data_IF_832138320734
#
_entry.id   IF_832138320734
#
_cell.length_a   1.000
_cell.length_b   1.000
_cell.length_c   1.000
_cell.angle_alpha   90.00
_cell.angle_beta   90.00
_cell.angle_gamma   90.00
#
_symmetry.space_group_name_H-M   'P 1'
#
loop_
_entity.id
_entity.type
_entity.pdbx_description
1 polymer ?
#
# COMPACT_ATOMS: atom_id res chain seq x y z
N UNK A 1 -7.39 3.07 -1.39
CA UNK A 1 -6.16 2.99 -2.66
C UNK A 1 -4.90 3.71 -2.13
N UNK A 2 -4.22 3.05 -0.96
CA UNK A 2 -2.93 3.77 -1.11
C UNK A 2 -1.61 3.86 -1.94
N UNK A 3 -1.36 5.05 -2.45
CA UNK A 3 -0.29 4.95 -3.40
C UNK A 3 1.16 5.49 -2.80
N UNK A 4 2.55 5.83 -3.89
CA UNK A 4 3.68 5.97 -3.25
C UNK A 4 3.28 7.88 -3.27
N UNK A 5 2.61 8.54 -3.96
CA UNK A 5 2.50 10.15 -3.75
C UNK A 5 0.95 10.22 -3.66
N UNK A 6 0.16 9.34 -3.66
CA UNK A 6 -1.29 9.83 -3.52
C UNK A 6 -2.04 9.08 -2.42
N UNK A 7 -2.99 9.07 -1.85
CA UNK A 7 -4.16 8.00 -1.27
C UNK A 7 -5.60 8.47 -2.36
N UNK A 8 -6.39 7.94 -2.92
CA UNK A 8 -7.78 7.13 -3.74
C UNK A 8 -8.61 7.12 -2.60
N UNK A 9 -9.90 7.09 -2.55
CA UNK A 9 -11.12 6.63 -1.93
C UNK A 9 -11.93 7.13 -2.97
N UNK A 10 -12.53 4.86 -3.35
CA UNK A 10 -13.32 4.90 -4.83
C UNK A 10 -14.53 4.47 -4.02
N UNK A 11 -15.80 4.64 -4.47
CA UNK A 11 -16.82 4.16 -4.10
C UNK A 11 -17.35 3.57 -5.22
N UNK A 12 -17.79 2.44 -4.88
CA UNK A 12 -18.54 1.53 -6.16
C UNK A 12 -19.86 1.09 -5.46
N UNK A 13 -21.08 1.61 -6.15
CA UNK A 13 -22.64 1.42 -6.07
C UNK A 13 -23.24 0.49 -7.16
N UNK A 14 -24.22 -0.76 -6.82
CA UNK A 14 -24.46 -1.56 -7.96
C UNK A 14 -23.52 -1.78 -8.94
N UNK A 15 -22.07 -2.39 -8.53
CA UNK A 15 -21.35 -2.70 -9.89
C UNK A 15 -21.06 -1.61 -10.30
N UNK A 16 -20.74 -0.36 -10.21
CA UNK A 16 -20.35 0.90 -10.92
C UNK A 16 -19.64 1.84 -10.22
N UNK A 17 -18.89 2.42 -10.59
CA UNK A 17 -18.21 3.70 -10.04
C UNK A 17 -18.89 4.80 -9.38
N UNK A 18 -18.81 5.45 -8.70
CA UNK A 18 -19.85 6.20 -8.08
C UNK A 18 -18.79 7.84 -8.06
N UNK A 19 -18.61 8.21 -9.51
CA UNK A 19 -17.47 8.72 -9.30
C UNK A 19 -17.54 10.54 -8.52
N UNK A 20 -18.73 10.90 -8.27
CA UNK A 20 -18.88 11.82 -7.70
C UNK A 20 -18.84 11.59 -6.22
N UNK A 21 -18.41 10.15 -5.67
CA UNK A 21 -18.64 10.04 -4.14
C UNK A 21 -16.72 9.40 -4.03
N UNK A 22 -16.09 9.94 -5.41
CA UNK A 22 -14.65 9.22 -5.48
C UNK A 22 -13.67 10.68 -5.57
N UNK A 23 -12.57 10.55 -4.70
CA UNK A 23 -11.89 11.90 -4.16
C UNK A 23 -10.32 10.82 -4.28
N UNK A 24 -9.22 12.01 -4.47
CA UNK A 24 -7.97 11.57 -4.10
C UNK A 24 -7.33 12.91 -3.48
N UNK A 25 -6.12 12.23 -2.56
CA UNK A 25 -5.61 13.39 -2.05
C UNK A 25 -4.18 13.48 -2.12
N UNK A 26 -3.35 14.40 -2.04
CA UNK A 26 -2.01 13.92 -2.41
C UNK A 26 -0.78 13.62 -1.41
N UNK A 27 -1.57 13.03 -0.27
CA UNK A 27 -1.50 12.12 1.30
C UNK A 27 -0.98 11.03 0.54
N UNK A 28 0.17 10.72 0.13
CA UNK A 28 0.97 9.00 0.01
C UNK A 28 1.95 8.92 0.85
N UNK A 29 2.29 7.69 0.64
CA UNK A 29 3.64 7.04 1.12
C UNK A 29 4.59 7.87 1.63
N UNK A 30 5.15 8.46 0.65
CA UNK A 30 6.16 9.67 0.85
C UNK A 30 6.19 10.67 1.93
N UNK A 31 4.77 10.94 2.43
CA UNK A 31 4.57 11.71 3.46
C UNK A 31 5.02 10.98 4.89
N UNK A 32 4.76 9.99 4.88
CA UNK A 32 5.13 9.16 5.97
C UNK A 32 6.43 9.17 5.81
N UNK A 33 7.12 8.92 5.25
CA UNK A 33 8.87 8.72 5.08
C UNK A 33 9.45 10.27 5.13
N UNK A 34 8.65 10.95 4.71
CA UNK A 34 9.63 12.15 4.80
C UNK A 34 9.38 12.98 6.58
N UNK A 35 8.00 12.51 7.26
CA UNK A 35 8.01 12.72 8.42
C UNK A 35 8.65 11.95 9.59
N UNK A 36 9.37 11.19 8.78
CA UNK A 36 10.35 9.99 9.57
C UNK A 36 11.70 10.67 9.08
N UNK A 37 12.28 11.13 7.93
CA UNK A 37 13.43 11.87 8.00
C UNK A 37 13.69 12.83 8.95
N UNK A 38 12.08 13.98 9.20
CA UNK A 38 12.74 15.00 10.07
C UNK A 38 12.82 14.56 11.59
N UNK A 39 12.92 13.10 11.87
CA UNK A 39 12.65 12.66 13.26
C UNK A 39 14.11 11.85 13.21
N UNK A 40 14.91 11.50 12.51
CA UNK A 40 16.30 11.13 12.38
C UNK A 40 17.12 11.37 11.74
N UNK A 41 18.22 12.13 12.12
CA UNK A 41 18.92 12.77 10.86
C UNK A 41 20.05 12.00 10.29
N UNK A 42 19.82 12.56 8.72
CA UNK A 42 20.78 12.12 7.88
C UNK A 42 19.86 10.58 7.26
N UNK A 43 19.02 10.51 7.63
CA UNK A 43 17.71 9.94 6.69
C UNK A 43 17.02 9.85 5.98
N UNK A 44 17.23 9.55 4.35
CA UNK A 44 16.37 9.97 3.17
C UNK A 44 15.61 8.97 3.23
N UNK A 45 14.63 9.51 2.13
CA UNK A 45 13.37 8.39 1.93
C UNK A 45 13.87 7.32 1.55
N UNK A 46 14.65 7.56 0.52
CA UNK A 46 15.55 5.61 -0.14
C UNK A 46 15.83 4.80 0.66
N UNK A 47 16.76 5.80 1.55
CA UNK A 47 17.27 5.13 2.72
C UNK A 47 15.85 3.88 3.58
N UNK A 48 14.63 4.81 4.10
CA UNK A 48 13.45 3.48 4.29
C UNK A 48 12.83 2.60 3.07
N UNK A 49 12.50 3.06 1.42
CA UNK A 49 12.83 1.92 0.89
C UNK A 49 13.37 1.15 0.98
N UNK A 50 14.63 1.14 1.49
CA UNK A 50 15.55 0.39 1.02
C UNK A 50 15.37 -1.06 2.29
N UNK A 51 14.73 -0.13 3.63
CA UNK A 51 14.57 -1.13 4.39
C UNK A 51 13.49 -1.84 4.08
N UNK A 52 12.74 -1.54 3.64
CA UNK A 52 11.34 -2.00 3.18
C UNK A 52 11.88 -3.54 2.44
N UNK A 53 11.94 -4.79 2.86
CA UNK A 53 11.98 -6.34 2.49
C UNK A 53 10.67 -6.88 1.88
N UNK A 54 9.89 -6.70 0.56
CA UNK A 54 9.44 -7.77 0.43
C UNK A 54 9.75 -9.57 0.33
N UNK A 55 9.13 -10.06 1.17
CA UNK A 55 9.65 -11.37 1.48
C UNK A 55 8.34 -12.23 0.65
N UNK A 56 8.85 -12.96 -0.53
CA UNK A 56 8.06 -14.00 -0.85
C UNK A 56 7.94 -15.29 -0.61
N UNK A 57 6.98 -15.78 0.61
CA UNK A 57 7.14 -16.80 1.18
C UNK A 57 6.40 -18.17 0.66
N UNK A 58 7.18 -18.54 -0.56
CA UNK A 58 6.97 -19.93 -0.88
C UNK A 58 7.94 -20.12 -1.80
N UNK A 59 8.47 -21.59 -1.83
CA UNK A 59 8.77 -22.17 -2.98
C UNK A 59 8.09 -22.08 -4.79
N UNK A 60 7.67 -21.89 -5.47
CA UNK A 60 7.16 -22.69 -6.46
C UNK A 60 7.31 -24.60 -6.68
N UNK A 61 6.45 -24.90 -5.96
CA UNK A 61 5.59 -25.57 -6.00
C UNK A 61 4.62 -26.35 -7.44
N UNK A 62 4.98 -26.72 -8.15
CA UNK A 62 4.21 -27.10 -9.79
C UNK A 62 2.74 -27.30 -8.66
N UNK A 63 2.16 -26.43 -9.07
CA UNK A 63 0.23 -26.73 -8.57
C UNK A 63 0.28 -26.20 -6.97
N UNK A 64 1.56 -25.32 -6.57
CA UNK A 64 0.74 -24.48 -5.12
C UNK A 64 0.97 -22.97 -5.27
N UNK A 65 -0.23 -22.67 -5.08
CA UNK A 65 -0.02 -20.94 -5.02
C UNK A 65 1.21 -20.78 -3.83
N UNK A 66 2.11 -19.67 -4.31
CA UNK A 66 2.53 -18.38 -3.14
C UNK A 66 2.03 -18.05 -2.17
N UNK A 67 1.85 -18.46 -1.01
CA UNK A 67 1.96 -18.12 0.92
C UNK A 67 2.18 -16.51 0.25
N UNK A 68 1.64 -15.92 0.61
CA UNK A 68 1.82 -14.44 0.86
C UNK A 68 2.78 -13.56 0.99
N UNK A 69 2.79 -13.18 0.10
CA UNK A 69 3.66 -11.42 0.21
C UNK A 69 3.38 -10.77 0.89
N UNK A 70 4.71 -10.52 2.30
CA UNK A 70 4.35 -9.66 3.14
C UNK A 70 5.56 -8.90 3.02
N UNK A 71 5.38 -7.20 3.03
CA UNK A 71 6.93 -6.69 3.09
C UNK A 71 6.83 -6.02 4.39
N UNK A 72 8.28 -6.93 5.08
CA UNK A 72 8.53 -6.33 6.27
C UNK A 72 9.88 -5.06 5.90
N UNK A 73 9.54 -4.23 7.20
CA UNK A 73 11.03 -3.00 7.40
C UNK A 73 11.65 -3.90 8.24
N UNK A 74 12.91 -3.77 7.52
CA UNK A 74 14.10 -4.58 7.76
C UNK A 74 15.09 -2.95 8.52
N UNK A 75 14.92 -3.11 9.51
CA UNK A 75 15.98 -1.81 10.13
C UNK A 75 17.31 -1.92 9.82
N UNK A 76 17.84 -2.72 10.67
CA UNK A 76 19.13 -3.18 10.24
C UNK A 76 19.80 -3.06 8.75
N UNK A 77 18.94 -3.07 8.00
CA UNK A 77 19.95 -2.64 6.35
C UNK A 77 20.53 -1.39 6.15
N UNK A 78 19.88 -0.60 7.17
CA UNK A 78 19.93 1.18 7.31
C UNK A 78 20.80 1.35 8.48
N UNK A 79 21.58 0.81 9.26
CA UNK A 79 22.46 0.80 10.30
C UNK A 79 23.29 0.90 10.33
N UNK A 80 23.76 2.07 10.19
CA UNK A 80 25.21 2.39 9.93
C UNK A 80 26.56 1.95 10.98
N UNK A 81 26.02 1.34 12.44
CA UNK A 81 26.86 1.27 13.48
C UNK A 81 27.02 -0.29 12.91
N UNK A 82 28.70 -0.71 13.17
CA UNK A 82 29.15 -2.40 13.32
C UNK A 82 28.81 -2.64 14.84
N UNK A 83 29.21 -1.92 15.41
CA UNK A 83 29.11 -2.25 17.14
C UNK A 83 27.53 -2.62 17.38
N UNK A 84 27.50 -4.30 18.00
CA UNK A 84 26.04 -4.45 17.85
C UNK A 84 25.06 -3.83 18.64
N UNK A 85 25.66 -3.34 19.73
CA UNK A 85 24.70 -2.62 20.63
C UNK A 85 24.06 -1.68 20.48
N UNK A 86 25.06 -0.55 20.04
CA UNK A 86 24.98 0.73 19.30
C UNK A 86 23.90 0.43 17.89
N UNK A 87 24.15 -0.17 17.48
CA UNK A 87 23.40 -0.73 15.89
C UNK A 87 21.72 -1.50 16.79
N UNK A 88 21.41 -2.30 17.46
CA UNK A 88 20.48 -2.03 18.20
C UNK A 88 19.65 -1.05 18.85
N UNK A 89 20.37 -0.04 19.50
CA UNK A 89 20.05 1.46 19.50
C UNK A 89 19.41 1.87 18.46
N UNK A 90 20.29 2.02 17.67
CA UNK A 90 19.81 2.46 15.91
C UNK A 90 18.69 1.82 15.68
N UNK A 91 18.33 0.90 15.46
CA UNK A 91 17.09 0.16 15.08
C UNK A 91 15.71 0.28 16.15
N UNK A 92 16.03 0.69 17.13
CA UNK A 92 15.25 1.29 18.10
C UNK A 92 14.78 2.38 18.02
N UNK A 93 15.74 3.11 17.54
CA UNK A 93 15.52 4.56 17.18
C UNK A 93 14.39 4.91 16.26
N UNK A 94 15.25 4.09 14.57
CA UNK A 94 14.58 3.85 13.71
C UNK A 94 12.90 3.82 13.92
N UNK A 95 12.69 2.32 14.62
CA UNK A 95 11.27 1.82 14.88
C UNK A 95 10.48 3.22 15.43
N UNK A 96 11.04 3.50 16.58
CA UNK A 96 10.23 4.36 17.36
C UNK A 96 9.77 6.00 16.44
N UNK A 97 10.69 6.16 16.18
CA UNK A 97 10.67 7.24 14.70
C UNK A 97 9.22 6.78 13.49
N UNK A 98 9.85 5.41 13.42
CA UNK A 98 8.07 4.71 12.12
C UNK A 98 6.95 5.60 12.69
N UNK A 99 7.11 4.32 14.01
CA UNK A 99 5.60 4.45 14.54
C UNK A 99 5.07 5.78 15.04
N UNK A 100 5.69 6.76 15.15
CA UNK A 100 5.21 8.21 15.38
C UNK A 100 4.68 8.84 14.03
N UNK A 101 5.85 8.56 13.38
CA UNK A 101 5.62 9.09 12.04
C UNK A 101 4.28 8.44 11.17
N UNK A 102 4.36 7.25 11.55
CA UNK A 102 2.92 6.39 10.68
C UNK A 102 1.46 7.01 11.94
N UNK A 103 1.56 7.23 12.74
CA UNK A 103 0.31 8.07 14.00
C UNK A 103 0.32 9.29 13.35
N UNK A 104 1.43 9.88 12.96
CA UNK A 104 1.12 11.29 12.74
C UNK A 104 0.54 11.30 11.00
N UNK A 105 1.24 9.99 10.10
CA UNK A 105 0.51 10.32 8.59
C UNK A 105 -0.99 9.75 8.46
N UNK A 106 -1.04 9.10 9.73
CA UNK A 106 -2.87 8.55 9.69
C UNK A 106 -3.81 9.32 9.92
N UNK A 107 -3.37 10.35 11.14
CA UNK A 107 -4.00 11.35 11.81
C UNK A 107 -4.61 12.15 10.19
N UNK A 108 -3.71 12.19 9.46
CA UNK A 108 -3.75 13.17 8.46
C UNK A 108 -4.70 12.29 7.49
N UNK A 109 -4.80 11.08 7.03
CA UNK A 109 -5.25 10.39 6.25
C UNK A 109 -6.83 10.21 7.00
N UNK A 110 -7.13 9.93 7.91
CA UNK A 110 -7.83 9.72 8.36
C UNK A 110 -8.84 10.98 8.71
N UNK A 111 -8.80 12.31 8.69
CA UNK A 111 -8.98 13.32 8.95
C UNK A 111 -9.35 13.63 7.68
N UNK A 112 -8.70 13.22 6.13
CA UNK A 112 -9.28 13.26 4.98
C UNK A 112 -10.59 12.14 4.57
N UNK A 113 -10.08 11.17 5.36
CA UNK A 113 -11.55 9.98 5.16
C UNK A 113 -12.51 10.45 5.80
N UNK A 114 -12.85 11.78 6.86
CA UNK A 114 -13.70 11.83 7.37
C UNK A 114 -14.42 12.90 6.75
N UNK A 115 -13.69 13.46 6.20
CA UNK A 115 -14.39 14.96 5.28
C UNK A 115 -14.71 14.18 3.86
N UNK A 116 -14.27 12.85 3.47
CA UNK A 116 -14.80 12.27 2.13
C UNK A 116 -15.48 11.31 2.20
N UNK A 117 -15.99 10.63 3.13
CA UNK A 117 -16.53 9.20 3.24
C UNK A 117 -17.81 9.38 3.35
N UNK A 118 -19.10 8.98 2.73
CA UNK A 118 -20.20 8.39 3.34
C UNK A 118 -19.96 7.74 4.84
N UNK A 119 -21.58 8.27 5.26
CA UNK A 119 -21.69 7.74 6.48
C UNK A 119 -21.43 6.23 6.63
N UNK A 120 -20.80 5.41 7.77
CA UNK A 120 -20.37 4.21 7.37
C UNK A 120 -21.37 3.40 7.01
N UNK A 121 -22.47 3.54 7.70
CA UNK A 121 -23.46 2.91 7.72
C UNK A 121 -24.21 2.85 6.00
N UNK A 122 -23.78 3.20 5.41
CA UNK A 122 -23.98 2.92 3.57
C UNK A 122 -22.67 2.28 3.08
N UNK A 123 -21.83 1.44 3.60
CA UNK A 123 -20.63 0.68 3.52
C UNK A 123 -20.68 -0.32 3.72
N UNK A 124 -21.01 -1.56 2.66
CA UNK A 124 -21.03 -3.01 3.08
C UNK A 124 -19.88 -3.55 2.90
N UNK A 125 -18.66 -3.07 2.63
CA UNK A 125 -17.41 -3.71 2.60
C UNK A 125 -16.59 -2.87 2.24
N UNK A 126 -15.00 -2.83 2.33
CA UNK A 126 -13.79 -1.92 2.23
C UNK A 126 -12.65 -2.72 2.11
N UNK A 127 -12.18 -2.08 0.31
CA UNK A 127 -10.78 -2.83 -0.18
C UNK A 127 -9.29 -1.72 0.82
N UNK A 128 -9.01 -2.66 0.86
CA UNK A 128 -7.96 -1.82 1.40
C UNK A 128 -6.69 -2.33 0.08
N UNK A 129 -6.24 -1.29 -0.36
CA UNK A 129 -5.27 -1.57 -1.88
C UNK A 129 -4.22 -0.89 -2.18
N UNK A 130 -3.12 -0.70 -2.97
CA UNK A 130 -1.87 0.06 -3.11
C UNK A 130 -0.91 -0.61 -2.61
N UNK A 131 0.22 -0.17 -3.17
CA UNK A 131 1.69 -0.73 -2.76
C UNK A 131 1.63 -0.27 -0.74
N UNK A 132 1.10 0.33 -0.55
CA UNK A 132 1.66 1.04 0.63
C UNK A 132 0.35 0.68 1.98
N UNK A 133 -0.78 -0.17 1.28
CA UNK A 133 -1.63 -0.85 1.73
C UNK A 133 -1.68 -1.53 3.07
N UNK A 134 -0.67 -2.32 2.82
CA UNK A 134 -0.08 -3.58 3.46
C UNK A 134 0.46 -3.03 5.32
N UNK A 135 0.65 -1.76 4.93
CA UNK A 135 1.35 -1.06 6.03
C UNK A 135 0.56 -0.37 6.93
N UNK A 136 -0.78 -0.04 6.53
CA UNK A 136 -1.85 0.81 6.91
C UNK A 136 -3.31 0.07 7.06
N UNK A 137 -2.74 -1.23 6.87
CA UNK A 137 -4.15 -2.35 6.92
C UNK A 137 -4.95 -2.63 8.39
N UNK A 138 -4.05 -2.76 8.97
CA UNK A 138 -4.20 -2.54 11.12
C UNK A 138 -5.31 -1.31 10.92
N UNK A 139 -4.88 0.34 10.54
CA UNK A 139 -5.12 1.45 10.46
C UNK A 139 -6.30 1.66 10.42
N UNK A 140 -6.13 1.05 8.62
CA UNK A 140 -7.92 0.89 7.92
C UNK A 140 -8.92 0.01 8.71
N UNK A 141 -8.36 -1.25 9.26
CA UNK A 141 -8.86 -2.12 10.01
C UNK A 141 -9.62 -1.62 10.94
N UNK A 142 -9.04 -0.55 11.64
CA UNK A 142 -9.58 -0.13 13.02
C UNK A 142 -10.56 1.25 12.98
N UNK A 143 -10.49 1.53 11.50
CA UNK A 143 -10.92 2.67 11.26
C UNK A 143 -12.14 2.57 10.86
N UNK A 144 -12.51 1.14 10.13
CA UNK A 144 -13.92 0.64 9.67
C UNK A 144 -14.56 -0.43 10.56
N UNK A 145 -13.89 -0.50 11.67
CA UNK A 145 -14.76 -0.97 12.77
C UNK A 145 -15.97 -1.76 12.42
N UNK A 146 -16.40 -2.81 12.49
CA UNK A 146 -17.84 -3.67 12.29
C UNK A 146 -17.82 -3.82 10.87
N UNK A 147 -16.92 -3.18 9.88
CA UNK A 147 -17.10 -3.19 8.37
C UNK A 147 -16.24 -4.21 8.27
N UNK A 148 -16.54 -5.47 7.16
CA UNK A 148 -15.02 -6.28 6.77
C UNK A 148 -14.06 -5.46 5.86
N UNK A 149 -13.08 -5.52 6.38
CA UNK A 149 -11.89 -4.46 5.24
C UNK A 149 -11.14 -5.91 4.74
N UNK A 150 -10.98 -6.00 3.54
CA UNK A 150 -10.30 -6.91 2.80
C UNK A 150 -9.28 -6.24 2.01
N UNK A 151 -7.83 -7.01 1.94
CA UNK A 151 -6.70 -7.17 0.61
C UNK A 151 -7.39 -7.84 -0.26
N UNK A 152 -7.28 -7.38 -1.74
CA UNK A 152 -7.56 -7.79 -2.37
C UNK A 152 -6.90 -9.01 -2.88
N UNK A 153 -5.90 -9.76 -2.43
CA UNK A 153 -5.35 -11.14 -2.31
C UNK A 153 -6.16 -11.75 -1.29
N UNK A 154 -6.86 -11.34 -0.89
CA UNK A 154 -7.57 -12.00 0.40
C UNK A 154 -9.47 -11.90 0.14
N UNK A 155 -9.45 -11.69 -0.78
CA UNK A 155 -11.01 -11.26 -1.72
C UNK A 155 -11.08 -12.58 -2.32
N UNK A 156 -12.56 -13.32 -1.93
CA UNK A 156 -12.26 -14.88 -2.92
C UNK A 156 -13.68 -14.04 -4.40
N UNK A 157 -13.98 -13.12 -4.49
CA UNK A 157 -14.46 -12.19 -5.26
C UNK A 157 -14.13 -12.65 -6.37
N UNK A 158 -14.81 -12.35 -7.62
CA UNK A 158 -14.27 -12.01 -9.02
C UNK A 158 -13.29 -10.86 -9.28
N UNK A 159 -14.16 -9.49 -8.57
CA UNK A 159 -13.11 -8.50 -8.26
C UNK A 159 -11.77 -8.92 -7.83
N UNK A 160 -11.90 -9.48 -6.62
CA UNK A 160 -10.50 -9.99 -5.82
C UNK A 160 -9.68 -10.81 -6.67
N UNK A 161 -10.53 -12.03 -7.38
CA UNK A 161 -9.75 -12.83 -8.58
C UNK A 161 -8.85 -11.61 -9.52
N UNK A 162 -9.91 -10.75 -10.26
CA UNK A 162 -8.96 -9.65 -11.04
C UNK A 162 -7.95 -9.06 -10.85
N UNK A 163 -8.13 -8.69 -9.49
CA UNK A 163 -6.95 -7.71 -8.50
C UNK A 163 -5.77 -8.65 -8.08
N UNK A 164 -5.99 -9.95 -8.14
CA UNK A 164 -4.85 -11.19 -7.62
C UNK A 164 -4.18 -11.60 -9.32
N UNK A 165 -4.72 -12.18 -10.53
CA UNK A 165 -4.23 -12.08 -11.58
C UNK A 165 -2.93 -10.86 -12.39
N UNK A 166 -3.44 -10.31 -12.12
CA UNK A 166 -2.46 -8.80 -12.63
C UNK A 166 -1.09 -8.94 -11.25
N UNK A 167 -1.68 -8.54 -10.16
CA UNK A 167 -0.11 -9.01 -9.09
C UNK A 167 0.43 -10.15 -9.29
N UNK A 168 0.13 -10.88 -9.90
CA UNK A 168 0.82 -12.34 -10.28
C UNK A 168 1.32 -12.38 -12.06
N UNK A 169 1.31 -11.67 -13.01
CA UNK A 169 1.36 -11.27 -13.81
C UNK A 169 2.53 -10.17 -13.72
N UNK A 170 2.92 -9.24 -12.55
CA UNK A 170 3.52 -8.25 -12.48
C UNK A 170 4.59 -9.00 -11.48
N UNK A 171 4.05 -9.61 -10.99
CA UNK A 171 5.34 -10.52 -10.45
C UNK A 171 5.81 -11.83 -10.55
N UNK A 172 5.45 -12.42 -11.78
CA UNK A 172 6.31 -12.87 -12.84
C UNK A 172 7.13 -12.45 -14.08
N UNK A 173 7.20 -11.03 -13.86
CA UNK A 173 8.13 -10.07 -14.64
C UNK A 173 9.35 -10.05 -14.02
N UNK A 174 10.52 -10.62 -14.27
CA UNK A 174 11.76 -10.15 -13.38
C UNK A 174 11.86 -8.71 -13.95
N UNK A 175 11.65 -7.73 -14.88
CA UNK A 175 12.09 -6.58 -15.07
C UNK A 175 11.11 -5.47 -13.57
N UNK A 176 9.70 -6.27 -13.96
CA UNK A 176 9.17 -5.37 -12.65
C UNK A 176 9.38 -5.29 -11.00
N UNK A 177 10.23 -6.68 -10.72
CA UNK A 177 10.96 -6.94 -9.48
C UNK A 177 12.28 -6.19 -9.44
N UNK A 178 12.80 -6.19 -11.05
CA UNK A 178 14.07 -5.02 -10.68
C UNK A 178 13.56 -3.56 -10.29
N UNK A 179 12.22 -3.38 -10.77
CA UNK A 179 11.86 -1.96 -10.72
C UNK A 179 11.68 -1.96 -9.06
N UNK A 180 12.38 -0.06 -8.66
CA UNK A 180 12.12 0.61 -7.66
C UNK A 180 10.98 0.44 -7.09
N UNK A 181 11.00 0.34 -5.46
CA UNK A 181 9.52 0.34 -4.69
C UNK A 181 8.67 0.95 -5.11
N UNK A 182 9.12 2.35 -5.36
CA UNK A 182 8.23 3.54 -6.05
C UNK A 182 7.46 3.17 -7.21
N UNK A 183 7.65 2.44 -8.23
CA UNK A 183 7.22 1.79 -9.34
C UNK A 183 6.25 0.87 -9.23
N UNK A 184 6.64 -0.05 -8.08
CA UNK A 184 5.41 -1.36 -7.35
C UNK A 184 4.60 -0.52 -6.81
N UNK A 185 4.35 0.65 -6.39
CA UNK A 185 3.25 0.89 -6.00
C UNK A 185 2.46 1.52 -7.43
N UNK A 186 2.32 0.43 -8.05
CA UNK A 186 1.75 1.12 -9.30
C UNK A 186 -0.12 1.26 -8.77
N UNK A 187 -0.64 2.04 -9.61
CA UNK A 187 -2.15 2.59 -9.73
C UNK A 187 -2.64 1.38 -9.99
N UNK A 188 -3.66 1.24 -8.98
CA UNK A 188 -4.44 -0.01 -8.99
C UNK A 188 -5.57 0.82 -10.42
N UNK A 189 -6.03 1.83 -10.41
CA UNK A 189 -6.44 2.37 -11.56
C UNK A 189 -7.04 1.31 -12.77
N UNK A 190 -5.99 0.80 -12.81
CA UNK A 190 -5.86 0.49 -14.40
C UNK A 190 -6.90 -0.89 -14.01
N UNK A 191 -7.08 -1.51 -12.74
CA UNK A 191 -8.34 -2.45 -12.43
C UNK A 191 -9.36 -1.97 -12.26
N UNK A 192 -9.67 -0.72 -12.12
CA UNK A 192 -10.86 -0.24 -12.16
C UNK A 192 -11.54 0.41 -13.37
N UNK A 193 -10.37 0.43 -14.28
CA UNK A 193 -11.03 1.01 -15.69
C UNK A 193 -11.92 -0.04 -15.99
N UNK A 194 -12.21 -0.94 -16.30
CA UNK A 194 -13.20 -2.00 -16.73
C UNK A 194 -14.39 -1.72 -15.89
N UNK A 195 -14.59 -1.16 -14.64
CA UNK A 195 -15.88 -0.91 -13.90
C UNK A 195 -15.73 0.71 -13.93
N UNK A 196 -15.12 1.37 -14.34
CA UNK A 196 -15.27 2.41 -14.55
C UNK A 196 -16.08 3.38 -15.75
N UNK A 197 -16.29 2.54 -17.04
CA UNK A 197 -16.51 2.91 -18.03
C UNK A 197 -15.71 3.70 -18.99
N UNK A 198 -14.49 3.76 -18.63
CA UNK A 198 -13.07 4.27 -19.31
C UNK A 198 -13.21 3.14 -20.43
N UNK A 199 -13.33 3.46 -21.77
CA UNK A 199 -12.27 2.85 -23.09
C UNK A 199 -10.77 3.12 -22.94
N UNK A 200 -9.72 2.21 -22.22
CA UNK A 200 -9.06 2.54 -22.63
C UNK A 200 -8.31 2.66 -23.99
N UNK A 201 -8.42 4.17 -24.65
CA UNK A 201 -7.46 3.81 -26.11
C UNK A 201 -6.19 2.90 -26.09
N UNK A 202 -5.79 2.11 -26.51
CA UNK A 202 -4.81 1.17 -26.96
C UNK A 202 -4.02 1.85 -27.48
N UNK A 203 -3.74 3.17 -27.17
CA UNK A 203 -2.16 3.18 -28.25
C UNK A 203 -1.49 2.39 -28.64
N UNK A 204 -1.56 1.56 -29.21
CA UNK A 204 -0.16 1.47 -30.07
C UNK A 204 1.05 1.94 -30.25
N UNK A 205 1.87 1.98 -28.98
CA UNK A 205 3.33 2.33 -29.30
C UNK A 205 3.75 1.92 -30.11
N UNK A 206 4.15 2.52 -31.71
CA UNK A 206 5.07 2.35 -32.63
C UNK A 206 6.65 2.25 -32.20
#
# INVERSE_FOLDING_TARGET
MFGHRNTSSLFFRKGTLCRQLCSTTELGFYDLTDKMGHKVAGLERNDVLRAIKTQHNGYWKQGSWPKKIASEINWSVITKSTDKERAAIEVSKLSMAYDTSLREYWALVSDWLNSTLRPKTEIDGVFCCGGAAEFLLDLVSDYFEGIEVLMPSACPSELGEALRIDKEMKENNEEFLKLNLINRFTDVWGFFSIFSGYEVEQKEVA
#
